data_IF_208538736152
#
_entry.id   IF_208538736152
#
_cell.length_a   1.000
_cell.length_b   1.000
_cell.length_c   1.000
_cell.angle_alpha   90.00
_cell.angle_beta   90.00
_cell.angle_gamma   90.00
#
_symmetry.space_group_name_H-M   'P 1'
#
loop_
_entity.id
_entity.type
_entity.pdbx_description
1 polymer ?
#
# COMPACT_ATOMS: atom_id res chain seq x y z
N UNK A 1 13.39 -3.08 -17.91
CA UNK A 1 12.49 -3.91 -17.69
C UNK A 1 12.19 -4.10 -16.48
N UNK A 2 10.75 -3.26 -16.86
CA UNK A 2 10.01 -2.84 -15.59
C UNK A 2 9.11 -3.77 -15.15
N UNK A 3 8.89 -4.41 -13.81
CA UNK A 3 7.92 -4.86 -12.95
C UNK A 3 6.62 -4.06 -13.18
N UNK A 4 6.01 -5.20 -13.76
CA UNK A 4 4.42 -4.94 -13.65
C UNK A 4 4.00 -4.87 -12.33
N UNK A 5 3.15 -3.77 -11.51
CA UNK A 5 2.95 -3.92 -10.54
C UNK A 5 0.74 -3.75 -10.60
N UNK A 6 0.47 -4.70 -9.86
CA UNK A 6 -0.99 -4.53 -9.85
C UNK A 6 -1.76 -3.85 -8.67
N UNK A 7 -3.11 -3.90 -8.71
CA UNK A 7 -3.95 -3.34 -7.09
C UNK A 7 -3.71 -4.50 -6.21
N UNK A 8 -3.41 -3.90 -5.53
CA UNK A 8 -3.18 -5.12 -3.89
C UNK A 8 -2.19 -5.50 -3.95
N UNK A 9 -1.07 -5.22 -4.79
CA UNK A 9 0.18 -5.78 -4.39
C UNK A 9 0.92 -5.18 -3.29
N UNK A 10 1.84 -5.95 -2.32
CA UNK A 10 2.36 -5.43 -1.16
C UNK A 10 4.03 -5.21 -1.59
N UNK A 11 4.20 -4.02 -1.55
CA UNK A 11 5.92 -3.95 -1.78
C UNK A 11 6.40 -3.19 -0.47
N UNK A 12 7.62 -3.88 -0.39
CA UNK A 12 8.80 -2.99 0.42
C UNK A 12 9.34 -1.81 -0.05
N UNK A 13 9.19 -0.48 0.53
CA UNK A 13 9.78 0.66 0.55
C UNK A 13 10.72 1.25 0.90
N UNK A 14 11.78 2.43 0.68
CA UNK A 14 12.31 3.40 1.59
C UNK A 14 11.69 4.65 1.54
N UNK A 15 11.43 4.03 3.52
CA UNK A 15 10.37 4.86 3.95
C UNK A 15 10.73 6.21 5.17
N UNK A 16 11.04 7.19 5.48
CA UNK A 16 10.57 8.42 4.93
C UNK A 16 11.47 8.02 3.38
N UNK A 17 10.83 9.01 2.30
CA UNK A 17 11.70 9.41 1.15
C UNK A 17 12.62 10.30 1.52
N UNK A 18 13.39 10.94 2.35
CA UNK A 18 13.96 11.80 2.82
C UNK A 18 15.25 11.15 3.00
N UNK A 19 15.77 12.48 2.38
CA UNK A 19 17.66 12.16 2.68
C UNK A 19 18.53 11.72 3.80
N UNK A 20 17.53 11.23 4.78
CA UNK A 20 17.94 10.76 6.12
C UNK A 20 18.55 9.40 5.86
N UNK A 21 19.79 9.29 6.18
CA UNK A 21 21.14 8.04 6.25
C UNK A 21 20.15 6.60 6.93
N UNK A 22 19.40 6.70 7.89
CA UNK A 22 18.53 5.46 7.95
C UNK A 22 16.94 5.35 7.56
N UNK A 23 17.12 5.26 6.30
CA UNK A 23 16.07 5.35 5.25
C UNK A 23 15.01 3.52 6.28
N UNK A 24 13.98 3.68 6.87
CA UNK A 24 13.10 2.63 7.47
C UNK A 24 12.70 1.82 5.83
N UNK A 25 12.76 0.38 6.09
CA UNK A 25 11.42 -0.25 5.11
C UNK A 25 10.70 -0.27 5.51
N UNK A 26 9.54 -0.22 4.93
CA UNK A 26 8.02 -0.53 5.48
C UNK A 26 7.32 -1.19 4.34
N UNK A 27 6.14 -1.22 4.91
CA UNK A 27 5.21 -1.74 3.55
C UNK A 27 4.51 -1.13 2.84
N UNK A 28 3.92 -0.77 1.79
CA UNK A 28 2.69 -0.36 1.67
C UNK A 28 2.26 -1.07 0.27
N UNK A 29 0.60 -0.73 0.21
CA UNK A 29 0.12 -1.52 -0.43
C UNK A 29 -0.07 -0.21 -2.06
N UNK A 30 0.21 -0.59 -3.44
CA UNK A 30 0.00 -0.34 -4.59
C UNK A 30 -1.74 -0.34 -4.75
N UNK A 31 -2.50 0.91 -4.84
CA UNK A 31 -3.44 0.89 -5.19
C UNK A 31 -4.33 1.23 -6.82
N UNK A 32 -3.25 1.71 -7.43
CA UNK A 32 -3.44 1.71 -9.01
C UNK A 32 -3.27 1.04 -10.38
N UNK A 33 -4.45 0.94 -10.82
CA UNK A 33 -4.36 -0.19 -12.21
C UNK A 33 -2.96 -0.38 -12.50
N UNK A 34 -2.76 -1.47 -13.50
CA UNK A 34 -1.86 -2.00 -14.35
C UNK A 34 -1.65 -0.89 -15.19
N UNK A 35 -2.32 -0.40 -15.55
CA UNK A 35 -2.36 0.74 -16.65
C UNK A 35 -2.35 2.04 -16.49
N UNK A 36 -2.87 2.22 -15.79
CA UNK A 36 -2.12 3.31 -14.99
C UNK A 36 -0.74 3.59 -14.82
N UNK A 37 -0.32 2.43 -14.24
CA UNK A 37 1.00 2.03 -13.59
C UNK A 37 2.25 2.10 -14.96
N UNK A 38 1.86 1.35 -15.80
CA UNK A 38 2.51 0.98 -17.29
C UNK A 38 2.98 2.41 -17.93
N UNK A 39 1.29 3.08 -18.17
CA UNK A 39 1.63 4.75 -18.57
C UNK A 39 1.95 5.69 -18.25
N UNK A 40 2.12 6.06 -16.56
CA UNK A 40 2.57 7.18 -15.76
C UNK A 40 4.08 6.74 -15.16
N UNK A 41 4.60 5.73 -15.69
CA UNK A 41 5.51 4.79 -14.73
C UNK A 41 5.88 5.08 -13.24
N UNK A 42 4.80 5.26 -13.06
CA UNK A 42 4.55 4.82 -11.38
C UNK A 42 3.64 4.85 -10.92
N UNK A 43 3.13 4.86 -9.20
CA UNK A 43 2.12 4.48 -8.94
C UNK A 43 1.69 5.06 -7.91
N UNK A 44 0.45 4.69 -7.29
CA UNK A 44 -0.26 5.37 -5.92
C UNK A 44 -0.17 4.02 -5.01
N UNK A 45 -0.12 4.30 -3.97
CA UNK A 45 0.10 3.73 -2.82
C UNK A 45 -0.14 4.21 -1.45
N UNK A 46 -0.51 3.06 -0.82
CA UNK A 46 -1.36 3.68 0.85
C UNK A 46 -0.22 2.74 1.63
N UNK A 47 0.17 3.25 2.93
CA UNK A 47 1.49 2.86 3.30
C UNK A 47 0.26 2.16 4.81
N UNK A 48 1.19 0.65 4.83
CA UNK A 48 0.95 -0.32 5.55
C UNK A 48 1.70 0.50 7.24
N UNK A 49 1.08 0.29 8.55
CA UNK A 49 1.78 -0.03 9.79
C UNK A 49 1.47 -0.76 10.50
N UNK A 50 2.12 -1.91 11.59
CA UNK A 50 1.67 -2.43 12.28
C UNK A 50 1.26 -1.64 13.92
N UNK A 51 1.31 -1.09 13.75
CA UNK A 51 0.49 -0.06 14.65
C UNK A 51 -0.78 -0.29 14.95
N UNK A 52 -1.59 -1.03 15.90
CA UNK A 52 -2.89 -1.32 15.99
C UNK A 52 -3.31 -0.78 16.88
N UNK A 53 -2.98 0.62 17.74
CA UNK A 53 -3.67 1.40 18.86
C UNK A 53 -4.78 2.52 18.00
N UNK A 54 -4.15 2.49 16.75
CA UNK A 54 -5.43 3.44 16.69
C UNK A 54 -5.95 2.92 14.87
N UNK A 55 -7.23 2.50 15.02
CA UNK A 55 -8.16 1.82 13.78
C UNK A 55 -9.36 2.33 13.31
N UNK A 56 -9.10 4.14 14.08
CA UNK A 56 -10.65 4.45 13.97
C UNK A 56 -10.79 5.62 12.67
N UNK A 57 -9.61 6.03 12.75
CA UNK A 57 -9.54 7.22 11.43
C UNK A 57 -9.96 7.00 10.23
N UNK A 58 -10.66 7.65 9.45
CA UNK A 58 -11.37 7.64 8.09
C UNK A 58 -10.39 7.16 7.11
N UNK A 59 -10.56 6.52 6.41
CA UNK A 59 -9.78 6.00 5.36
C UNK A 59 -8.23 4.75 5.66
N UNK A 60 -8.69 4.64 7.39
CA UNK A 60 -7.58 3.53 7.64
C UNK A 60 -8.13 2.38 8.01
N UNK A 61 -7.76 1.15 7.41
CA UNK A 61 -8.50 -0.51 7.49
C UNK A 61 -7.51 -1.40 7.62
N UNK A 62 -8.17 -2.06 8.43
CA UNK A 62 -7.07 -3.26 8.99
C UNK A 62 -6.92 -4.21 8.02
N UNK A 63 -6.25 -5.04 8.09
CA UNK A 63 -6.07 -6.21 7.16
C UNK A 63 -6.58 -7.27 7.90
N UNK A 64 -7.26 -8.06 7.45
CA UNK A 64 -7.91 -8.95 8.21
C UNK A 64 -7.24 -10.39 8.07
N UNK A 65 -6.48 -10.54 6.68
CA UNK A 65 -6.41 -11.84 6.24
C UNK A 65 -4.68 -11.33 6.40
N UNK A 66 -4.11 -10.78 6.97
CA UNK A 66 -2.75 -10.32 6.75
C UNK A 66 -1.90 -11.86 6.58
N UNK A 67 -2.05 -12.40 7.15
CA UNK A 67 -1.61 -13.79 7.46
C UNK A 67 -1.57 -14.50 6.16
N UNK A 68 -2.22 -14.28 5.06
CA UNK A 68 -1.92 -14.72 3.78
C UNK A 68 -1.52 -13.66 2.59
N UNK A 69 -1.16 -12.80 3.07
CA UNK A 69 -0.21 -11.54 2.05
C UNK A 69 1.06 -11.37 2.41
N UNK A 70 1.61 -12.50 2.94
CA UNK A 70 3.23 -12.32 3.03
C UNK A 70 3.72 -11.30 3.82
N UNK A 71 2.84 -10.45 5.02
CA UNK A 71 3.01 -9.76 5.63
C UNK A 71 3.56 -11.14 7.01
N UNK A 72 4.11 -9.84 7.63
CA UNK A 72 4.54 -10.96 9.17
C UNK A 72 4.21 -10.77 10.22
N UNK A 73 3.44 -9.44 10.15
CA UNK A 73 2.59 -8.81 11.30
C UNK A 73 1.13 -8.28 11.02
N UNK A 74 0.34 -8.71 11.69
CA UNK A 74 -0.85 -7.79 11.92
C UNK A 74 -0.84 -6.48 11.09
N UNK A 75 -1.51 -5.73 10.47
CA UNK A 75 -1.43 -4.28 10.25
C UNK A 75 -3.04 -3.73 9.53
N UNK A 76 -2.45 -2.42 9.52
CA UNK A 76 -3.25 -1.43 8.81
C UNK A 76 -2.97 -0.68 7.73
N UNK A 77 -3.53 -0.93 6.74
CA UNK A 77 -3.74 0.15 5.33
C UNK A 77 -4.21 1.39 6.03
N UNK A 78 -2.97 2.35 5.80
CA UNK A 78 -3.39 4.19 6.44
C UNK A 78 -4.47 4.85 5.00
N UNK A 79 -5.17 5.66 5.56
CA UNK A 79 -6.09 6.32 4.63
C UNK A 79 -4.69 7.92 4.04
N UNK A 80 -4.02 7.39 3.65
CA UNK A 80 -3.06 8.20 3.16
C UNK A 80 -2.78 7.83 1.57
N UNK A 81 -2.77 8.53 0.85
CA UNK A 81 -2.23 8.64 -0.50
C UNK A 81 -0.81 9.08 -1.09
N UNK A 82 0.22 8.45 -1.70
CA UNK A 82 1.38 8.98 -2.37
C UNK A 82 2.04 8.43 -3.72
N UNK A 83 2.38 9.20 -4.04
CA UNK A 83 3.05 8.58 -5.70
C UNK A 83 3.85 7.89 -5.10
N UNK A 84 4.40 6.94 -5.57
CA UNK A 84 5.53 5.87 -5.59
C UNK A 84 6.43 5.73 -6.28
N UNK A 85 7.88 6.04 -7.03
CA UNK A 85 8.48 5.60 -7.88
C UNK A 85 9.06 4.34 -7.55
N UNK A 86 9.34 3.70 -9.17
CA UNK A 86 9.68 2.17 -9.16
C UNK A 86 10.61 2.54 -8.24
N UNK A 87 11.90 2.97 -8.67
CA UNK A 87 13.29 2.91 -7.59
C UNK A 87 13.07 3.07 -6.20
N UNK A 88 12.41 3.21 -5.87
CA UNK A 88 12.13 3.44 -4.19
C UNK A 88 11.24 1.94 -3.99
N UNK A 89 10.81 0.75 -4.94
CA UNK A 89 10.54 -0.16 -4.39
C UNK A 89 12.01 -1.20 -4.29
N UNK A 90 11.93 -1.61 -2.81
CA UNK A 90 12.92 -2.55 -2.34
C UNK A 90 12.89 -3.79 -2.84
N UNK A 91 11.07 -4.69 -3.00
CA UNK A 91 11.11 -5.68 -3.17
C UNK A 91 9.95 -6.00 -3.17
N UNK A 92 9.01 -6.79 -4.01
CA UNK A 92 7.24 -7.38 -3.64
C UNK A 92 7.42 -8.34 -2.73
N UNK A 93 6.61 -8.29 -1.53
CA UNK A 93 6.21 -8.89 -0.53
C UNK A 93 4.77 -9.91 -0.73
N UNK A 94 3.98 -9.49 -1.41
CA UNK A 94 2.71 -10.21 -1.60
C UNK A 94 1.93 -9.50 -2.10
N UNK A 95 0.42 -9.64 -1.85
CA UNK A 95 -0.99 -9.50 -2.53
C UNK A 95 -1.64 -9.42 -1.42
N UNK A 96 -2.75 -8.22 -1.02
CA UNK A 96 -4.01 -8.27 -0.23
C UNK A 96 -4.58 -9.57 -1.00
N UNK A 97 -5.22 -9.93 -0.46
CA UNK A 97 -7.12 -11.02 -0.47
C UNK A 97 -7.91 -10.14 -1.54
N UNK A 98 -8.62 -10.94 -2.05
CA UNK A 98 -9.96 -9.99 -2.80
C UNK A 98 -10.48 -9.58 -1.65
N UNK A 99 -10.39 -10.20 -0.51
CA UNK A 99 -11.75 -9.41 0.65
C UNK A 99 -10.91 -8.22 1.02
N UNK A 100 -9.81 -8.17 1.27
CA UNK A 100 -9.15 -6.95 2.53
C UNK A 100 -9.09 -5.58 0.47
N UNK A 101 -8.77 -6.41 -0.42
CA UNK A 101 -8.70 -5.00 -1.41
C UNK A 101 -9.89 -4.69 -2.01
N UNK A 102 -10.87 -5.32 -1.08
CA UNK A 102 -12.60 -4.84 -1.59
C UNK A 102 -12.40 -3.69 -0.26
N UNK A 103 -12.00 -4.37 0.58
CA UNK A 103 -12.45 -2.94 2.29
C UNK A 103 -11.37 -2.18 1.71
N UNK A 104 -10.03 -2.14 0.98
CA UNK A 104 -9.30 -0.62 0.48
C UNK A 104 -9.86 0.23 -0.30
N UNK A 105 -10.93 -0.37 -1.49
CA UNK A 105 -11.49 0.21 -2.51
C UNK A 105 -12.82 1.09 -1.67
N UNK A 106 -13.29 0.56 -0.99
CA UNK A 106 -14.76 1.26 0.19
C UNK A 106 -13.62 2.40 0.70
N UNK A 107 -12.66 2.22 1.40
CA UNK A 107 -11.77 3.16 2.48
C UNK A 107 -11.63 4.40 1.01
N UNK A 108 -11.09 3.86 0.03
CA UNK A 108 -10.58 4.56 -1.45
C UNK A 108 -11.63 5.52 -1.73
N UNK A 109 -13.35 5.24 -1.67
CA UNK A 109 -14.33 5.94 -2.24
C UNK A 109 -14.61 6.42 -1.26
N UNK A 110 -14.68 6.30 -0.20
CA UNK A 110 -14.50 7.62 0.86
C UNK A 110 -13.61 8.79 1.42
N UNK A 111 -12.66 8.29 1.19
CA UNK A 111 -11.39 8.88 1.08
C UNK A 111 -11.70 10.36 -0.18
N UNK A 112 -11.82 9.97 -1.24
CA UNK A 112 -12.46 10.55 -2.61
C UNK A 112 -13.44 11.31 -2.76
N UNK A 113 -14.29 10.83 -2.12
CA UNK A 113 -15.91 11.24 -2.01
C UNK A 113 -16.67 10.96 -2.92
N UNK A 114 -16.07 9.50 -3.44
CA UNK A 114 -17.14 8.86 -4.53
C UNK A 114 -18.54 7.77 -4.44
N UNK A 115 -18.69 7.70 -2.80
CA UNK A 115 -19.52 7.21 -2.68
C UNK A 115 -20.92 7.58 -2.49
#
# INVERSE_FOLDING_TARGET
FLMIYNPGDIVLINYPYTSATAAKRRPAVIVSNAQYNDIRNEFVAMPITSQMDRTDFPGDTVIMDWNKTGLRKPGITKGILFTLEEHIIVKLIGHMTHQDLESIRISLKEILGLL
#
